data_IF_061118190516
#
_entry.id   IF_061118190516
#
_cell.length_a   1.000
_cell.length_b   1.000
_cell.length_c   1.000
_cell.angle_alpha   90.00
_cell.angle_beta   90.00
_cell.angle_gamma   90.00
#
_symmetry.space_group_name_H-M   'P 1'
#
loop_
_entity.id
_entity.type
_entity.pdbx_description
1 polymer ?
#
# COMPACT_ATOMS: atom_id res chain seq x y z
N UNK A 1 1.78 -23.25 11.88
CA UNK A 1 2.46 -22.23 10.73
C UNK A 1 2.57 -21.25 11.09
N UNK A 2 3.78 -20.65 10.73
CA UNK A 2 4.27 -19.54 11.91
C UNK A 2 4.39 -18.33 10.46
N UNK A 3 3.32 -17.65 10.49
CA UNK A 3 3.05 -16.22 9.63
C UNK A 3 4.03 -15.10 10.09
N UNK A 4 4.70 -14.85 10.85
CA UNK A 4 5.11 -13.74 11.11
C UNK A 4 5.93 -12.75 10.30
N UNK A 5 5.65 -11.27 10.20
CA UNK A 5 6.77 -10.84 9.38
C UNK A 5 6.84 -9.51 9.67
N UNK A 6 8.26 -9.12 9.00
CA UNK A 6 8.96 -7.98 9.41
C UNK A 6 8.50 -6.68 8.48
N UNK A 7 7.64 -5.67 9.24
CA UNK A 7 7.58 -4.85 8.40
C UNK A 7 7.92 -3.35 8.80
N UNK A 8 8.36 -2.33 8.45
CA UNK A 8 8.86 -0.78 8.87
C UNK A 8 9.58 -1.46 10.24
N UNK A 9 10.24 -2.35 11.01
CA UNK A 9 10.91 -2.40 11.93
C UNK A 9 10.14 -3.15 12.66
N UNK A 10 8.85 -3.30 12.65
CA UNK A 10 8.10 -3.83 13.47
C UNK A 10 7.97 -5.61 13.24
N UNK A 11 7.52 -6.05 14.54
CA UNK A 11 7.30 -7.29 14.13
C UNK A 11 5.80 -8.14 14.14
N UNK A 12 5.39 -8.38 12.99
CA UNK A 12 3.89 -8.52 13.16
C UNK A 12 3.55 -10.11 12.98
N UNK A 13 2.45 -10.72 13.49
CA UNK A 13 2.11 -11.55 13.52
C UNK A 13 1.58 -12.31 12.37
N UNK A 14 1.38 -11.35 11.07
CA UNK A 14 0.89 -12.16 9.82
C UNK A 14 1.46 -10.99 8.81
N UNK A 15 1.62 -11.56 7.52
CA UNK A 15 1.85 -10.05 6.31
C UNK A 15 0.47 -9.36 6.38
N UNK A 16 -0.87 -9.63 6.80
CA UNK A 16 -2.08 -9.12 6.91
C UNK A 16 -2.47 -7.47 7.39
N UNK A 17 -2.22 -6.76 6.57
CA UNK A 17 -2.74 -5.12 7.40
C UNK A 17 -3.69 -4.26 6.70
N UNK A 18 -4.24 -4.31 7.00
CA UNK A 18 -5.43 -3.34 6.80
C UNK A 18 -4.93 -2.00 5.95
N UNK A 19 -5.44 -1.90 4.89
CA UNK A 19 -5.07 -0.69 4.54
C UNK A 19 -6.27 0.31 4.53
N UNK A 20 -5.58 1.52 4.23
CA UNK A 20 -6.17 3.21 4.34
C UNK A 20 -7.41 2.84 4.22
N UNK A 21 -8.74 3.53 4.31
CA UNK A 21 -9.93 2.97 4.16
C UNK A 21 -10.99 3.99 4.98
N UNK A 22 -12.26 4.14 4.46
CA UNK A 22 -13.00 3.93 5.62
C UNK A 22 -13.42 3.09 6.66
N UNK A 23 -12.75 1.99 6.84
CA UNK A 23 -12.85 1.17 7.72
C UNK A 23 -12.41 2.01 8.48
N UNK A 24 -11.44 2.71 8.52
CA UNK A 24 -9.95 2.70 9.67
C UNK A 24 -10.69 4.03 10.52
N UNK A 25 -11.81 4.69 10.09
CA UNK A 25 -12.32 5.66 10.95
C UNK A 25 -12.59 5.96 11.97
N UNK A 26 -13.49 4.97 12.15
CA UNK A 26 -13.75 4.51 13.74
C UNK A 26 -12.99 3.24 14.65
N UNK A 27 -13.27 3.41 15.78
CA UNK A 27 -12.38 2.95 16.83
C UNK A 27 -12.50 1.55 16.85
N UNK A 28 -13.71 1.20 16.59
CA UNK A 28 -14.88 0.11 17.05
C UNK A 28 -14.80 -0.49 15.66
N UNK A 29 -14.30 -0.61 14.56
CA UNK A 29 -13.78 -0.63 13.16
C UNK A 29 -12.34 -1.52 13.53
N UNK A 30 -11.31 -0.66 14.27
CA UNK A 30 -10.11 -1.10 14.37
C UNK A 30 -10.01 -1.98 16.05
N UNK A 31 -10.74 -2.10 16.37
CA UNK A 31 -10.80 -3.17 17.31
C UNK A 31 -11.54 -4.66 16.49
N UNK A 32 -12.53 -4.30 15.91
CA UNK A 32 -12.89 -5.36 14.80
C UNK A 32 -11.68 -6.00 13.81
N UNK A 33 -10.83 -4.80 13.85
CA UNK A 33 -9.78 -5.50 12.44
C UNK A 33 -8.52 -6.07 13.46
N UNK A 34 -8.56 -5.63 14.38
CA UNK A 34 -7.58 -6.22 15.35
C UNK A 34 -8.22 -8.32 15.91
N UNK A 35 -9.45 -8.34 16.43
CA UNK A 35 -10.23 -9.42 16.84
C UNK A 35 -10.06 -10.52 15.20
N UNK A 36 -10.03 -9.49 14.21
CA UNK A 36 -10.29 -10.07 12.61
C UNK A 36 -8.94 -10.76 12.19
N UNK A 37 -7.89 -10.30 12.88
CA UNK A 37 -6.58 -11.04 12.78
C UNK A 37 -5.78 -9.89 11.91
N UNK A 38 -5.56 -8.70 11.67
CA UNK A 38 -5.23 -8.05 10.91
C UNK A 38 -3.94 -7.82 12.18
N UNK A 39 -2.27 -7.15 11.60
CA UNK A 39 -1.11 -7.61 11.92
C UNK A 39 -0.93 -5.84 12.32
N UNK A 40 -1.44 -5.47 11.25
CA UNK A 40 -1.40 -3.65 11.51
C UNK A 40 -2.39 -3.25 10.76
N UNK A 41 -2.68 -1.78 11.27
CA UNK A 41 -3.76 -0.81 10.71
C UNK A 41 -3.38 0.45 10.39
N UNK A 42 -3.63 0.54 8.73
CA UNK A 42 -3.01 1.72 8.11
C UNK A 42 -4.47 2.54 7.99
N UNK A 43 -4.43 3.75 9.08
CA UNK A 43 -5.54 5.13 8.80
C UNK A 43 -5.47 5.33 7.75
N UNK A 44 -7.07 6.14 7.03
CA UNK A 44 -7.39 6.19 6.10
C UNK A 44 -6.24 7.96 6.34
N UNK A 45 -6.18 8.37 5.07
CA UNK A 45 -5.31 9.57 4.95
C UNK A 45 -5.47 10.63 6.03
N UNK A 46 -5.37 11.55 6.46
CA UNK A 46 -5.30 12.87 6.75
C UNK A 46 -5.09 13.51 5.46
N UNK A 47 -5.77 14.80 4.82
CA UNK A 47 -5.53 15.83 3.02
C UNK A 47 -5.01 16.53 4.38
N UNK A 48 -4.07 17.28 3.21
CA UNK A 48 -3.90 19.04 3.74
C UNK A 48 -4.73 19.68 3.51
N UNK A 49 -5.86 19.59 2.48
CA UNK A 49 -7.22 20.28 2.36
C UNK A 49 -8.18 20.29 3.62
N UNK A 50 -8.01 18.94 4.56
CA UNK A 50 -8.87 19.23 5.97
C UNK A 50 -8.32 20.40 6.31
N UNK A 51 -7.00 20.53 6.63
CA UNK A 51 -6.26 21.24 7.79
C UNK A 51 -6.55 22.97 7.07
N UNK A 52 -6.06 23.37 5.87
CA UNK A 52 -6.76 24.23 5.47
C UNK A 52 -8.07 24.81 5.92
N UNK A 53 -8.87 23.91 6.00
CA UNK A 53 -10.24 24.21 5.94
C UNK A 53 -11.05 25.04 7.39
N UNK A 54 -10.07 24.61 8.49
CA UNK A 54 -10.19 25.79 9.71
C UNK A 54 -11.47 25.15 10.21
N UNK A 55 -12.21 24.03 10.19
CA UNK A 55 -13.76 23.77 10.43
C UNK A 55 -14.69 23.41 9.70
N UNK A 56 -14.86 23.87 8.57
CA UNK A 56 -15.73 23.73 7.37
C UNK A 56 -14.98 22.35 6.17
N UNK A 57 -14.52 21.60 7.05
CA UNK A 57 -14.20 20.21 6.45
C UNK A 57 -15.38 19.31 5.92
N UNK A 58 -16.79 19.88 6.29
CA UNK A 58 -17.44 19.04 6.17
C UNK A 58 -17.76 19.41 4.66
N UNK A 59 -17.75 20.84 4.35
CA UNK A 59 -18.46 21.35 2.45
C UNK A 59 -16.97 20.80 2.12
N UNK A 60 -15.99 20.11 2.12
CA UNK A 60 -14.95 19.55 1.17
C UNK A 60 -15.48 18.07 1.37
N UNK A 61 -16.39 17.71 1.97
CA UNK A 61 -16.61 16.27 1.85
C UNK A 61 -15.51 15.07 2.95
N UNK A 62 -14.67 15.96 3.49
CA UNK A 62 -14.68 15.69 5.08
C UNK A 62 -14.82 14.96 6.27
N UNK A 63 -14.85 14.07 6.90
CA UNK A 63 -15.52 13.82 7.81
C UNK A 63 -14.82 13.93 9.27
N UNK A 64 -13.71 13.96 9.22
CA UNK A 64 -12.53 13.88 10.62
C UNK A 64 -11.68 15.48 10.36
N UNK A 65 -11.29 16.07 10.88
CA UNK A 65 -10.74 17.44 11.32
C UNK A 65 -9.13 16.63 11.36
N UNK A 66 -7.61 17.74 11.52
CA UNK A 66 -6.61 17.13 11.88
C UNK A 66 -6.53 16.64 13.60
N UNK A 67 -7.20 17.88 14.09
CA UNK A 67 -7.14 17.63 15.46
C UNK A 67 -7.43 16.17 16.09
N UNK A 68 -8.90 15.77 15.30
CA UNK A 68 -9.75 14.36 15.71
C UNK A 68 -8.79 13.55 15.28
N UNK A 69 -8.15 14.08 14.24
CA UNK A 69 -7.48 12.55 13.32
C UNK A 69 -6.30 11.95 14.77
N UNK A 70 -5.54 13.06 15.41
CA UNK A 70 -4.39 12.46 16.19
C UNK A 70 -5.03 12.38 17.72
N UNK A 71 -6.27 13.02 17.93
CA UNK A 71 -6.97 12.35 18.57
C UNK A 71 -7.19 10.53 18.97
N UNK A 72 -7.61 10.21 17.44
CA UNK A 72 -8.10 8.96 16.76
C UNK A 72 -7.18 7.84 17.25
N UNK A 73 -5.38 8.58 16.34
CA UNK A 73 -4.49 7.65 17.00
C UNK A 73 -4.04 7.42 18.23
N UNK A 74 -4.60 8.59 19.03
CA UNK A 74 -4.03 8.62 20.39
C UNK A 74 -5.18 7.06 21.44
N UNK A 75 -6.12 7.64 20.67
CA UNK A 75 -7.48 6.57 21.31
C UNK A 75 -6.99 5.63 20.68
N UNK A 76 -6.92 4.92 19.42
CA UNK A 76 -6.68 3.35 19.19
C UNK A 76 -5.36 2.69 19.55
N UNK A 77 -4.45 3.63 20.06
CA UNK A 77 -3.20 3.56 20.33
C UNK A 77 -3.34 2.86 22.27
N UNK A 78 -4.49 3.24 22.31
CA UNK A 78 -5.46 2.49 24.02
C UNK A 78 -5.95 1.36 24.43
N UNK A 79 -6.43 1.42 22.84
CA UNK A 79 -7.41 -0.02 22.23
C UNK A 79 -7.52 -1.07 22.15
N UNK A 80 -5.86 -0.61 20.80
CA UNK A 80 -5.58 -1.80 20.16
C UNK A 80 -4.27 -2.55 20.78
N UNK A 81 -3.54 -3.32 20.38
CA UNK A 81 -2.58 -4.11 20.31
C UNK A 81 -1.63 -4.35 19.13
N UNK A 82 -2.19 -3.67 18.31
CA UNK A 82 -1.32 -3.83 16.78
C UNK A 82 -0.66 -2.59 16.43
N UNK A 83 -0.08 -2.50 15.43
CA UNK A 83 0.38 -1.33 15.38
C UNK A 83 -0.44 -0.20 14.33
N UNK A 84 -0.42 0.90 14.90
CA UNK A 84 -1.16 1.74 14.09
C UNK A 84 -0.49 2.27 13.18
N UNK A 85 -0.40 2.65 12.00
CA UNK A 85 0.40 3.25 11.12
C UNK A 85 -0.63 4.34 10.51
N UNK A 86 0.22 6.00 10.86
CA UNK A 86 -0.74 7.14 10.47
C UNK A 86 -0.88 7.15 8.70
N UNK A 87 -1.36 7.73 8.35
CA UNK A 87 -1.17 7.71 6.55
C UNK A 87 -1.89 9.63 6.52
N UNK A 88 -0.62 10.18 5.64
CA UNK A 88 -0.46 11.55 5.32
C UNK A 88 -0.50 11.74 3.85
N UNK A 89 -1.57 12.78 3.23
CA UNK A 89 -1.10 13.29 1.86
C UNK A 89 -1.75 14.81 1.92
N UNK A 90 -0.32 15.15 1.94
CA UNK A 90 -0.45 16.56 1.82
C UNK A 90 0.57 17.13 0.15
N UNK A 91 0.38 18.58 -0.14
CA UNK A 91 0.41 19.04 -1.20
C UNK A 91 2.08 20.32 -0.88
N UNK A 92 2.10 20.63 0.13
CA UNK A 92 3.09 21.75 0.53
C UNK A 92 4.25 20.81 1.59
N UNK A 93 5.26 21.09 1.52
CA UNK A 93 6.69 20.61 2.26
C UNK A 93 6.43 20.95 3.67
N UNK A 94 5.80 22.31 4.32
CA UNK A 94 5.57 22.39 5.27
C UNK A 94 4.47 21.82 6.17
N UNK A 95 3.39 21.49 5.17
CA UNK A 95 2.23 20.41 5.79
C UNK A 95 2.92 18.78 6.11
N UNK A 96 3.63 18.57 5.04
CA UNK A 96 4.49 16.83 5.67
C UNK A 96 5.14 17.10 6.68
N UNK A 97 5.83 18.17 6.63
CA UNK A 97 6.81 17.98 8.06
C UNK A 97 5.99 18.29 9.42
N UNK A 98 5.05 19.64 9.11
CA UNK A 98 4.53 19.88 10.56
C UNK A 98 3.28 18.62 11.13
N UNK A 99 3.10 17.87 10.53
CA UNK A 99 1.98 16.89 10.29
C UNK A 99 2.84 15.23 10.70
N UNK A 100 3.85 15.50 10.19
CA UNK A 100 4.87 14.04 10.70
C UNK A 100 4.94 14.33 12.23
N UNK A 101 5.52 15.15 12.60
CA UNK A 101 5.83 15.49 13.95
C UNK A 101 4.65 15.49 14.80
N UNK A 102 3.79 15.96 14.80
CA UNK A 102 1.69 15.74 15.23
C UNK A 102 1.87 14.50 15.31
N UNK A 103 1.72 13.58 14.12
CA UNK A 103 1.59 12.30 14.65
C UNK A 103 2.44 11.34 15.02
N UNK A 104 3.81 11.40 15.19
CA UNK A 104 4.88 11.13 16.44
C UNK A 104 4.24 11.42 17.38
N UNK A 105 3.82 12.83 17.94
CA UNK A 105 3.69 12.91 19.46
C UNK A 105 2.19 12.18 19.71
N UNK A 106 1.45 12.03 18.83
CA UNK A 106 0.11 11.39 18.98
C UNK A 106 0.43 9.66 19.41
N UNK A 107 1.41 9.42 18.90
CA UNK A 107 1.62 7.92 19.24
C UNK A 107 1.84 6.85 18.24
N UNK A 108 1.40 7.36 17.20
CA UNK A 108 1.72 6.35 15.60
C UNK A 108 2.80 5.50 15.93
N UNK A 109 3.00 4.56 15.54
CA UNK A 109 3.94 3.63 15.49
C UNK A 109 5.15 3.30 13.97
N UNK A 110 3.77 3.87 13.11
CA UNK A 110 4.93 4.58 12.10
C UNK A 110 4.21 5.22 11.18
N UNK A 111 4.32 5.98 9.95
CA UNK A 111 3.85 6.72 8.99
C UNK A 111 4.18 6.33 7.82
N UNK A 112 3.16 6.29 6.79
CA UNK A 112 2.78 6.24 5.33
C UNK A 112 2.49 8.00 4.94
N UNK A 113 3.61 7.85 4.03
CA UNK A 113 3.38 9.17 3.04
C UNK A 113 2.96 8.53 2.07
N UNK A 114 1.48 9.21 1.64
CA UNK A 114 0.34 8.78 0.68
C UNK A 114 0.31 9.68 -0.57
N UNK A 115 2.14 9.64 -1.60
CA UNK A 115 2.18 10.65 -2.31
C UNK A 115 1.06 10.29 -3.60
N UNK A 116 0.37 11.26 -3.49
CA UNK A 116 -0.60 11.21 -4.90
C UNK A 116 -0.88 12.57 -5.43
N UNK A 117 0.12 12.55 -7.16
CA UNK A 117 0.14 13.39 -7.91
C UNK A 117 0.07 12.95 -9.24
N UNK A 118 -1.36 13.78 -10.34
CA UNK A 118 -1.48 13.66 -11.03
C UNK A 118 -1.10 15.26 -12.13
N UNK A 119 -0.14 14.98 -12.44
CA UNK A 119 0.82 16.09 -12.95
C UNK A 119 -0.14 16.47 -14.13
N UNK A 120 -1.11 17.31 -14.37
CA UNK A 120 -1.29 18.30 -15.75
C UNK A 120 -0.76 19.05 -16.43
N UNK A 121 -0.15 19.75 -15.89
CA UNK A 121 1.08 20.76 -16.32
C UNK A 121 1.79 20.35 -17.53
N UNK A 122 1.73 20.84 -18.53
CA UNK A 122 2.86 20.22 -19.57
C UNK A 122 3.90 21.10 -19.89
N UNK A 123 4.23 21.94 -18.90
CA UNK A 123 5.42 22.63 -18.85
C UNK A 123 6.27 22.36 -18.12
N UNK A 124 5.42 21.13 -17.11
CA UNK A 124 6.54 20.54 -16.05
C UNK A 124 7.42 19.50 -16.35
N UNK A 125 8.47 19.21 -16.42
CA UNK A 125 9.06 17.81 -16.83
C UNK A 125 8.79 16.62 -15.69
N UNK A 126 8.81 15.74 -16.39
CA UNK A 126 9.12 14.43 -15.48
C UNK A 126 9.68 14.33 -14.63
N UNK A 127 11.59 14.85 -15.21
CA UNK A 127 12.63 15.33 -13.88
C UNK A 127 12.24 15.86 -12.44
N UNK A 128 11.37 17.09 -13.00
CA UNK A 128 10.72 18.12 -11.75
C UNK A 128 9.30 17.53 -10.82
N UNK A 129 8.72 16.22 -11.83
CA UNK A 129 8.11 15.74 -10.60
C UNK A 129 8.39 14.79 -9.94
N UNK A 130 9.36 13.97 -10.16
CA UNK A 130 9.99 13.16 -9.37
C UNK A 130 11.37 13.54 -8.28
N UNK A 131 11.67 15.04 -8.57
CA UNK A 131 12.40 15.90 -7.82
C UNK A 131 11.25 16.25 -6.73
N UNK A 132 9.96 16.64 -6.86
CA UNK A 132 9.24 16.48 -5.97
C UNK A 132 8.80 15.37 -4.95
N UNK A 133 8.48 14.64 -5.51
CA UNK A 133 8.46 13.20 -4.71
C UNK A 133 10.08 12.86 -3.35
N UNK A 134 11.77 12.95 -4.34
CA UNK A 134 12.46 13.12 -3.23
C UNK A 134 12.77 14.27 -2.47
N UNK A 135 12.10 15.29 -2.71
CA UNK A 135 12.01 16.65 -1.82
C UNK A 135 11.17 16.23 -0.50
N UNK A 136 10.04 15.56 -0.86
CA UNK A 136 9.04 14.85 0.16
C UNK A 136 9.47 14.33 1.14
N UNK A 137 10.15 13.40 0.82
CA UNK A 137 10.97 11.57 1.30
C UNK A 137 11.92 12.49 2.06
N UNK A 138 12.92 13.50 1.53
CA UNK A 138 13.68 13.90 2.00
C UNK A 138 13.63 14.68 3.42
N UNK A 139 12.60 15.93 3.36
CA UNK A 139 12.33 16.41 3.88
C UNK A 139 11.42 16.05 5.22
N UNK A 140 10.72 14.93 5.14
CA UNK A 140 9.95 14.19 6.32
C UNK A 140 11.39 13.51 6.69
N UNK A 141 11.99 12.79 6.73
CA UNK A 141 13.29 11.87 6.55
C UNK A 141 13.98 12.82 7.59
N UNK A 142 14.19 13.91 7.42
CA UNK A 142 14.98 14.87 8.13
C UNK A 142 14.21 15.41 9.65
N UNK A 143 13.17 15.92 9.27
CA UNK A 143 12.10 15.50 10.68
C UNK A 143 11.88 15.24 11.60
N UNK A 144 11.61 13.64 11.15
CA UNK A 144 11.17 12.71 12.05
C UNK A 144 11.83 11.26 11.90
N UNK A 145 11.51 10.87 13.05
CA UNK A 145 12.47 9.28 13.42
C UNK A 145 11.71 8.09 13.32
N UNK A 146 10.16 8.55 13.14
CA UNK A 146 9.39 7.59 13.33
C UNK A 146 9.35 6.70 11.76
N UNK A 147 9.41 5.37 11.85
CA UNK A 147 9.41 4.28 10.88
C UNK A 147 8.48 4.82 9.59
N UNK A 148 9.20 4.87 8.46
CA UNK A 148 8.37 5.88 7.20
C UNK A 148 8.19 4.95 6.43
N UNK A 149 7.28 4.65 5.24
CA UNK A 149 6.19 3.94 4.58
C UNK A 149 6.32 5.28 3.38
N UNK A 150 6.54 4.91 2.06
CA UNK A 150 6.23 5.79 1.09
C UNK A 150 5.53 5.00 -0.01
N UNK A 151 4.20 5.54 -0.07
CA UNK A 151 3.11 4.95 -0.92
C UNK A 151 3.07 5.58 -2.52
N UNK A 152 3.32 5.46 -3.56
CA UNK A 152 3.56 5.51 -4.70
C UNK A 152 2.10 5.14 -5.34
N UNK A 153 2.06 5.78 -6.88
CA UNK A 153 1.61 5.32 -8.03
C UNK A 153 3.11 4.90 -9.42
N UNK A 154 1.94 3.94 -10.06
CA UNK A 154 3.16 3.63 -10.90
C UNK A 154 3.85 4.44 -12.05
N UNK A 155 3.12 5.40 -11.90
CA UNK A 155 3.52 6.67 -13.84
C UNK A 155 4.82 6.68 -13.11
N UNK A 156 6.21 6.40 -13.47
CA UNK A 156 7.62 7.00 -14.16
C UNK A 156 7.99 6.14 -15.12
N UNK A 157 8.59 7.22 -15.80
CA UNK A 157 9.57 6.53 -16.82
C UNK A 157 10.12 5.68 -16.70
N UNK A 158 11.31 6.04 -15.33
CA UNK A 158 11.63 4.50 -15.04
C UNK A 158 11.47 4.49 -13.20
N UNK A 159 10.54 2.98 -13.08
CA UNK A 159 10.38 3.08 -11.67
C UNK A 159 11.48 2.65 -11.01
N UNK A 160 12.34 1.61 -11.43
CA UNK A 160 13.17 0.95 -10.56
C UNK A 160 14.38 2.22 -10.26
N UNK A 161 14.64 2.73 -11.33
CA UNK A 161 15.25 3.99 -10.60
C UNK A 161 14.74 5.50 -9.59
N UNK A 162 13.00 5.55 -9.68
CA UNK A 162 12.91 5.99 -9.54
C UNK A 162 13.00 5.42 -7.30
N UNK A 163 12.84 4.41 -7.41
CA UNK A 163 12.75 3.60 -6.29
C UNK A 163 13.95 3.71 -5.48
N UNK A 164 15.52 3.08 -6.04
CA UNK A 164 16.45 3.28 -6.10
C UNK A 164 16.88 4.93 -5.51
N UNK A 165 16.38 6.16 -6.02
CA UNK A 165 16.94 6.94 -5.54
C UNK A 165 15.82 7.61 -3.99
N UNK A 166 14.84 6.84 -3.90
CA UNK A 166 14.35 6.57 -2.97
C UNK A 166 14.41 5.63 -1.54
N UNK A 167 15.00 4.96 -1.66
CA UNK A 167 15.93 4.17 -1.25
C UNK A 167 16.84 4.71 -0.68
N UNK A 168 17.80 5.52 -1.22
CA UNK A 168 19.23 6.14 -0.81
C UNK A 168 18.74 7.05 -0.13
N UNK A 169 17.25 7.44 0.17
CA UNK A 169 17.01 8.60 1.45
C UNK A 169 16.40 8.40 2.76
N UNK A 170 16.07 6.99 2.70
CA UNK A 170 15.99 5.95 4.05
C UNK A 170 14.50 5.54 4.55
N UNK A 171 13.87 5.66 3.61
CA UNK A 171 12.52 5.37 3.75
C UNK A 171 12.82 3.81 4.54
N UNK A 172 11.95 3.41 5.27
CA UNK A 172 11.66 2.33 6.16
C UNK A 172 10.98 0.99 4.98
N UNK A 173 10.04 1.50 4.23
CA UNK A 173 9.23 0.59 3.40
C UNK A 173 8.76 1.38 2.05
N UNK A 174 8.41 0.74 0.90
CA UNK A 174 7.86 1.09 -0.17
C UNK A 174 6.33 0.45 -0.35
N UNK A 175 4.77 1.47 -0.60
CA UNK A 175 4.28 0.63 -0.58
C UNK A 175 3.48 0.44 -1.74
N UNK A 176 3.30 -0.34 -2.65
CA UNK A 176 3.17 -0.35 -4.13
C UNK A 176 1.62 -1.40 -4.37
N UNK A 177 0.60 -0.47 -4.97
CA UNK A 177 0.54 0.90 -5.54
C UNK A 177 -0.71 1.78 -5.25
N UNK A 178 -0.43 3.29 -5.08
CA UNK A 178 -1.77 3.94 -4.94
C UNK A 178 -2.86 3.60 -6.13
N UNK A 179 -3.83 3.21 -5.75
CA UNK A 179 -5.01 3.09 -6.71
C UNK A 179 -5.57 4.42 -7.10
N UNK A 180 -5.35 4.94 -8.13
CA UNK A 180 -5.58 6.35 -9.22
C UNK A 180 -7.13 5.70 -9.27
N UNK A 181 -8.08 7.06 -9.08
CA UNK A 181 -9.55 6.69 -9.36
C UNK A 181 -9.61 7.08 -10.65
N UNK A 182 -10.21 6.10 -11.38
CA UNK A 182 -10.61 6.94 -13.07
C UNK A 182 -12.12 7.52 -13.18
N UNK A 183 -11.98 8.89 -14.15
CA UNK A 183 -13.30 9.53 -14.18
C UNK A 183 -13.84 8.58 -14.95
N UNK A 184 -15.26 8.19 -14.60
CA UNK A 184 -16.11 7.89 -15.71
C UNK A 184 -17.12 9.16 -16.54
N UNK A 185 -17.33 8.70 -17.23
CA UNK A 185 -18.64 9.74 -18.25
C UNK A 185 -19.66 8.69 -18.53
N UNK A 186 -21.07 9.53 -17.74
CA UNK A 186 -22.36 9.29 -18.10
C UNK A 186 -22.72 9.99 -19.42
N UNK A 187 -22.97 9.51 -20.64
CA UNK A 187 -23.18 10.41 -21.96
C UNK A 187 -24.19 10.77 -21.84
N UNK A 188 -25.70 10.00 -21.31
CA UNK A 188 -26.55 10.68 -21.16
C UNK A 188 -26.99 11.93 -20.70
N UNK A 189 -25.78 11.94 -19.54
CA UNK A 189 -26.11 12.91 -18.41
C UNK A 189 -25.47 14.28 -19.01
N UNK A 190 -24.30 13.92 -19.84
CA UNK A 190 -23.32 14.44 -20.18
C UNK A 190 -21.98 15.28 -19.33
N UNK A 191 -22.16 15.07 -17.86
CA UNK A 191 -21.74 14.62 -16.93
C UNK A 191 -20.50 13.68 -16.39
N UNK A 192 -19.64 13.87 -15.23
CA UNK A 192 -18.53 13.09 -14.78
C UNK A 192 -19.10 12.11 -13.78
N UNK A 193 -18.56 11.11 -14.25
CA UNK A 193 -19.68 9.58 -12.63
C UNK A 193 -18.05 9.66 -11.64
N UNK A 194 -18.49 10.44 -10.83
CA UNK A 194 -17.77 9.98 -9.40
C UNK A 194 -17.97 9.18 -8.92
N UNK A 195 -17.25 7.85 -8.61
CA UNK A 195 -17.21 6.41 -8.09
C UNK A 195 -16.39 5.54 -7.41
N UNK A 196 -16.05 4.78 -6.77
CA UNK A 196 -15.04 4.12 -6.10
C UNK A 196 -15.35 2.87 -6.57
N UNK A 197 -14.41 2.80 -7.35
CA UNK A 197 -14.37 1.24 -7.93
C UNK A 197 -13.44 0.50 -7.36
N UNK A 198 -13.73 -0.46 -6.88
CA UNK A 198 -12.98 -1.50 -5.63
C UNK A 198 -12.28 -2.20 -7.05
N UNK A 199 -10.91 -2.64 -6.26
CA UNK A 199 -10.14 -3.88 -7.12
C UNK A 199 -10.39 -4.87 -7.31
N UNK A 200 -9.93 -5.37 -8.50
CA UNK A 200 -10.51 -7.08 -8.45
C UNK A 200 -9.12 -7.90 -8.28
N UNK A 201 -8.90 -9.20 -8.69
CA UNK A 201 -7.74 -9.82 -8.67
C UNK A 201 -6.96 -9.35 -9.71
N UNK A 202 -6.80 -8.72 -11.09
CA UNK A 202 -5.92 -8.59 -11.71
C UNK A 202 -5.16 -7.21 -11.70
N UNK A 203 -5.78 -6.24 -10.40
CA UNK A 203 -4.83 -5.23 -9.97
C UNK A 203 -3.75 -5.40 -9.59
N UNK A 204 -3.66 -6.83 -8.78
CA UNK A 204 -2.62 -7.50 -8.26
C UNK A 204 -1.39 -7.62 -8.77
N UNK A 205 -2.07 -7.90 -10.37
CA UNK A 205 -0.50 -8.29 -11.46
C UNK A 205 0.34 -7.20 -11.87
N UNK A 206 0.20 -5.55 -11.58
CA UNK A 206 1.06 -4.82 -11.44
C UNK A 206 2.60 -4.55 -9.95
N UNK A 207 1.78 -4.49 -8.79
CA UNK A 207 2.18 -4.88 -7.80
C UNK A 207 3.36 -6.09 -8.10
N UNK A 208 2.51 -7.31 -8.11
CA UNK A 208 3.32 -8.28 -8.20
C UNK A 208 4.69 -8.09 -8.93
N UNK A 209 4.46 -7.95 -10.13
CA UNK A 209 5.87 -7.39 -11.15
C UNK A 209 6.60 -6.83 -10.61
N UNK A 210 6.67 -5.35 -10.14
CA UNK A 210 6.94 -4.31 -9.39
C UNK A 210 7.93 -5.02 -8.36
N UNK A 211 7.12 -6.13 -7.60
CA UNK A 211 7.62 -6.21 -6.48
C UNK A 211 9.03 -6.86 -6.32
N UNK A 212 8.48 -8.03 -7.45
CA UNK A 212 9.74 -9.08 -8.00
C UNK A 212 10.71 -8.70 -8.61
N UNK A 213 10.51 -7.74 -9.13
CA UNK A 213 12.00 -6.61 -9.59
C UNK A 213 12.20 -5.64 -8.61
N UNK A 214 12.06 -5.47 -7.74
CA UNK A 214 12.59 -4.55 -6.62
C UNK A 214 13.48 -5.51 -5.07
N UNK A 215 12.56 -6.38 -5.38
CA UNK A 215 12.85 -6.97 -4.28
C UNK A 215 14.44 -8.23 -4.15
N UNK A 216 15.48 -7.57 -2.98
CA UNK A 216 17.00 -7.38 -3.26
C UNK A 216 17.84 -6.24 -4.09
N UNK A 217 16.63 -5.51 -4.65
CA UNK A 217 17.12 -4.14 -5.48
C UNK A 217 17.41 -3.04 -4.11
N UNK A 218 16.20 -3.07 -3.42
CA UNK A 218 15.83 -2.13 -2.45
C UNK A 218 16.19 -2.87 -0.92
N UNK A 219 16.33 -1.92 0.04
CA UNK A 219 16.62 -1.93 1.37
C UNK A 219 15.64 -2.00 2.08
N UNK A 220 14.84 -1.03 1.61
CA UNK A 220 13.43 -0.74 2.45
C UNK A 220 12.58 -2.21 2.07
N UNK A 221 11.10 -2.20 3.03
CA UNK A 221 10.27 -3.35 2.56
C UNK A 221 9.63 -3.28 1.78
N UNK A 222 8.94 -4.14 1.37
CA UNK A 222 8.30 -3.91 0.31
C UNK A 222 6.57 -4.45 0.45
N UNK A 223 5.83 -3.56 0.57
CA UNK A 223 4.29 -3.95 0.48
C UNK A 223 3.70 -3.66 -0.70
N UNK A 224 2.65 -4.76 -0.80
CA UNK A 224 2.18 -5.00 -1.56
C UNK A 224 0.40 -4.63 -1.40
N UNK A 225 -0.29 -3.70 -2.33
CA UNK A 225 -1.44 -3.10 -2.34
C UNK A 225 -2.46 -2.88 -3.69
N UNK A 226 -3.63 -3.41 -3.56
CA UNK A 226 -4.24 -3.21 -4.87
C UNK A 226 -4.58 -5.21 -4.74
N UNK A 227 -5.97 -5.34 -5.10
CA UNK A 227 -6.05 -6.41 -5.91
C UNK A 227 -5.76 -8.05 -4.89
N UNK A 228 -5.80 -7.82 -3.63
CA UNK A 228 -5.63 -8.65 -2.44
C UNK A 228 -6.97 -8.73 -2.13
N UNK A 229 -7.38 -10.48 -3.08
CA UNK A 229 -8.73 -10.94 -2.29
C UNK A 229 -8.75 -12.30 -1.75
N UNK A 230 -7.59 -13.20 -2.02
CA UNK A 230 -7.74 -14.46 -1.67
C UNK A 230 -6.36 -15.11 -1.35
N UNK A 231 -6.51 -16.02 -0.38
CA UNK A 231 -5.14 -16.45 0.22
C UNK A 231 -3.71 -16.53 -0.95
N UNK A 232 -4.08 -16.93 -2.11
CA UNK A 232 -3.19 -17.24 -3.40
C UNK A 232 -2.97 -15.75 -3.49
N UNK A 233 -3.30 -14.86 -3.56
CA UNK A 233 -3.06 -13.49 -3.67
C UNK A 233 -1.99 -12.81 -2.53
N UNK A 234 -2.19 -12.84 -1.58
CA UNK A 234 -1.42 -13.14 -0.49
C UNK A 234 -0.12 -13.84 -0.69
N UNK A 235 0.05 -15.47 -0.80
CA UNK A 235 0.95 -15.92 -0.84
C UNK A 235 1.69 -15.48 -2.55
N UNK A 236 1.34 -15.15 -3.37
CA UNK A 236 1.69 -14.98 -4.98
C UNK A 236 2.73 -13.55 -4.71
N UNK A 237 2.14 -12.51 -3.62
CA UNK A 237 2.75 -11.51 -3.19
C UNK A 237 4.50 -11.63 -2.17
N UNK A 238 3.65 -12.69 -1.17
CA UNK A 238 5.08 -12.53 -0.61
C UNK A 238 6.13 -13.76 -1.03
N UNK A 239 5.22 -14.51 -2.34
CA UNK A 239 6.81 -15.25 -3.08
C UNK A 239 7.47 -14.04 -3.81
N UNK A 240 7.23 -13.32 -4.19
CA UNK A 240 7.85 -12.09 -5.09
C UNK A 240 8.50 -11.29 -4.20
N UNK A 241 8.60 -11.42 -2.85
CA UNK A 241 9.12 -10.58 -1.53
C UNK A 241 7.97 -9.51 -0.90
N UNK A 242 6.71 -9.64 -1.24
CA UNK A 242 6.65 -8.84 -0.40
C UNK A 242 7.09 -8.90 1.01
N UNK A 243 6.56 -7.70 2.24
CA UNK A 243 6.87 -8.29 3.30
C UNK A 243 5.23 -8.31 4.21
N UNK A 244 4.43 -7.11 3.67
CA UNK A 244 3.30 -7.66 3.77
C UNK A 244 2.45 -7.33 2.94
N UNK A 245 1.00 -7.43 2.72
CA UNK A 245 -0.45 -7.51 2.16
C UNK A 245 -0.96 -6.40 2.81
N UNK A 246 -1.41 -5.25 1.81
CA UNK A 246 -2.52 -4.63 2.26
C UNK A 246 -3.84 -4.70 1.95
N UNK A 247 -4.78 -4.92 2.51
CA UNK A 247 -5.83 -5.10 2.41
C UNK A 247 -7.07 -4.29 2.88
N UNK A 248 -7.52 -3.84 1.34
CA UNK A 248 -8.78 -2.81 1.46
C UNK A 248 -10.14 -3.34 0.64
N UNK A 249 -10.59 -3.21 -0.50
CA UNK A 249 -11.66 -3.66 -1.65
C UNK A 249 -12.14 -5.31 -1.13
N UNK A 250 -11.51 -5.89 -0.81
CA UNK A 250 -11.82 -7.43 -0.29
C UNK A 250 -12.68 -7.55 1.17
N UNK A 251 -12.05 -6.63 1.95
CA UNK A 251 -12.56 -5.76 2.98
C UNK A 251 -13.46 -4.98 3.12
N UNK A 252 -14.12 -4.36 1.93
CA UNK A 252 -14.96 -3.41 1.92
C UNK A 252 -16.60 -4.37 1.13
N UNK A 253 -16.20 -5.80 0.63
CA UNK A 253 -17.19 -6.31 -0.37
C UNK A 253 -17.42 -7.24 0.47
N UNK A 254 -16.29 -8.37 1.54
CA UNK A 254 -16.63 -9.64 1.96
C UNK A 254 -16.65 -8.81 3.57
N UNK A 255 -16.53 -7.63 4.16
CA UNK A 255 -16.56 -7.75 5.40
C UNK A 255 -15.05 -7.98 6.18
N UNK A 256 -15.38 -6.89 7.80
CA UNK A 256 -13.63 -6.99 7.95
C UNK A 256 -12.99 -8.81 8.57
N UNK A 257 -14.20 -9.63 8.63
CA UNK A 257 -13.88 -11.03 8.80
C UNK A 257 -13.41 -11.91 7.81
N UNK A 258 -13.44 -11.01 6.68
CA UNK A 258 -12.08 -11.67 5.78
C UNK A 258 -10.72 -12.05 5.70
N UNK A 259 -10.51 -11.33 6.92
CA UNK A 259 -9.27 -11.06 7.06
C UNK A 259 -8.43 -12.91 7.53
N UNK A 260 -9.71 -12.93 8.37
CA UNK A 260 -9.25 -15.03 9.16
C UNK A 260 -9.63 -15.89 8.03
N UNK A 261 -10.47 -15.45 6.89
CA UNK A 261 -10.46 -16.21 5.65
C UNK A 261 -8.98 -16.67 4.96
N UNK A 262 -8.41 -14.99 5.09
CA UNK A 262 -7.14 -14.77 3.98
C UNK A 262 -5.88 -15.79 5.22
N UNK A 263 -5.74 -15.47 6.38
CA UNK A 263 -4.83 -15.80 7.29
C UNK A 263 -5.05 -17.35 6.70
N UNK A 264 -6.06 -17.95 7.55
CA UNK A 264 -6.47 -19.78 7.58
C UNK A 264 -6.23 -19.54 6.12
N UNK A 265 -6.22 -19.51 4.89
CA UNK A 265 -6.06 -20.21 3.87
C UNK A 265 -4.68 -19.64 3.56
N UNK A 266 -3.71 -18.60 3.92
CA UNK A 266 -2.24 -18.68 3.73
C UNK A 266 -1.48 -19.76 4.73
N UNK A 267 -2.10 -20.39 5.93
CA UNK A 267 -1.54 -21.11 7.14
C UNK A 267 -1.74 -22.49 6.31
N UNK A 268 -3.05 -22.71 5.81
CA UNK A 268 -3.30 -23.99 5.33
C UNK A 268 -2.25 -24.48 4.10
N UNK A 269 -2.45 -23.50 3.10
CA UNK A 269 -1.14 -23.55 2.03
C UNK A 269 -0.07 -23.55 2.10
N UNK A 270 0.82 -23.30 3.09
CA UNK A 270 2.00 -23.65 3.81
C UNK A 270 1.95 -25.05 4.02
N UNK A 271 0.96 -25.47 4.99
CA UNK A 271 0.90 -27.08 5.38
C UNK A 271 1.07 -27.80 4.45
N UNK A 272 -0.15 -27.92 3.19
CA UNK A 272 -0.16 -28.69 2.34
C UNK A 272 0.94 -28.70 1.65
N UNK A 273 2.10 -27.94 1.37
CA UNK A 273 3.32 -27.80 0.42
C UNK A 273 4.58 -28.09 1.20
N UNK A 274 4.00 -28.17 2.83
CA UNK A 274 5.66 -28.73 3.61
C UNK A 274 6.39 -27.54 4.24
N UNK A 275 6.03 -26.33 4.22
CA UNK A 275 6.78 -25.00 4.44
C UNK A 275 5.90 -25.00 5.90
N UNK A 276 6.79 -24.43 7.07
CA UNK A 276 6.69 -24.09 8.28
C UNK A 276 7.09 -22.61 8.71
N UNK A 277 6.78 -21.82 7.47
CA UNK A 277 6.92 -20.43 7.66
C UNK A 277 6.44 -19.31 6.55
N UNK A 278 5.94 -18.32 6.56
CA UNK A 278 6.35 -17.60 5.39
C UNK A 278 7.98 -16.88 5.06
N UNK A 279 8.62 -17.02 6.03
CA UNK A 279 10.23 -16.48 5.61
C UNK A 279 10.61 -17.45 4.79
N UNK A 280 10.20 -19.02 4.65
CA UNK A 280 10.88 -20.15 3.59
C UNK A 280 10.49 -19.34 2.47
N UNK A 281 9.22 -19.16 1.85
CA UNK A 281 8.50 -18.65 0.44
C UNK A 281 9.43 -17.04 0.05
N UNK A 282 9.39 -16.09 0.88
CA UNK A 282 9.71 -15.10 0.52
C UNK A 282 10.84 -14.56 -0.05
N UNK A 283 10.30 -13.90 -1.50
CA UNK A 283 11.08 -13.96 -2.71
C UNK A 283 11.59 -14.74 -2.99
N UNK A 284 10.95 -16.39 -3.08
CA UNK A 284 11.71 -17.29 -4.01
C UNK A 284 11.39 -17.18 -5.52
N UNK A 285 10.07 -16.42 -5.60
CA UNK A 285 9.68 -16.27 -7.17
C UNK A 285 10.00 -14.95 -7.37
N UNK A 286 10.80 -14.20 -6.81
CA UNK A 286 11.23 -12.63 -7.50
C UNK A 286 12.42 -13.26 -8.19
N UNK A 287 12.58 -11.31 -9.28
CA UNK A 287 13.59 -11.76 -10.48
C UNK A 287 15.00 -12.25 -10.13
N UNK A 288 15.10 -11.69 -8.93
CA UNK A 288 16.66 -12.53 -8.79
C UNK A 288 16.45 -13.90 -8.40
N UNK A 289 15.52 -14.61 -7.98
CA UNK A 289 15.42 -15.78 -7.29
C UNK A 289 14.53 -17.07 -8.36
N UNK A 290 14.00 -16.78 -9.16
CA UNK A 290 12.68 -17.06 -10.14
C UNK A 290 13.72 -18.11 -11.11
N UNK A 291 13.28 -19.15 -12.04
CA UNK A 291 14.12 -19.80 -12.76
C UNK A 291 14.68 -19.64 -14.27
N UNK A 292 13.41 -17.98 -14.69
CA UNK A 292 13.53 -17.35 -15.84
C UNK A 292 13.01 -15.73 -15.31
N UNK A 293 14.09 -15.55 -14.95
CA UNK A 293 14.15 -13.81 -14.91
C UNK A 293 13.37 -12.82 -16.04
N UNK A 294 13.40 -13.44 -17.15
CA UNK A 294 13.36 -12.49 -18.19
C UNK A 294 11.69 -12.53 -18.10
N UNK A 295 11.06 -13.31 -17.36
CA UNK A 295 9.61 -13.55 -17.35
C UNK A 295 8.73 -12.22 -16.54
N UNK A 296 9.82 -11.27 -15.97
CA UNK A 296 9.45 -10.40 -14.59
C UNK A 296 9.46 -8.95 -16.40
N UNK A 297 10.46 -9.28 -17.36
CA UNK A 297 10.80 -8.20 -18.42
C UNK A 297 9.83 -8.15 -19.91
N UNK A 298 10.50 -7.21 -20.15
CA UNK A 298 9.64 -7.82 -22.36
C UNK A 298 9.43 -9.34 -23.07
N UNK A 299 10.51 -10.01 -22.13
CA UNK A 299 10.35 -11.49 -22.65
C UNK A 299 8.96 -11.84 -22.66
N UNK A 300 8.15 -11.90 -21.55
CA UNK A 300 7.15 -12.05 -20.82
C UNK A 300 5.61 -11.54 -22.34
N UNK A 301 5.96 -10.59 -22.45
CA UNK A 301 4.89 -10.07 -23.40
C UNK A 301 4.51 -11.13 -24.92
N UNK A 302 6.18 -11.56 -25.68
CA UNK A 302 6.54 -12.46 -26.46
C UNK A 302 5.62 -13.52 -26.46
N UNK A 303 6.06 -13.99 -25.15
CA UNK A 303 5.55 -15.69 -24.67
C UNK A 303 4.41 -15.53 -24.41
N UNK A 304 3.77 -14.40 -23.60
CA UNK A 304 2.20 -14.74 -23.72
C UNK A 304 1.09 -14.42 -24.99
N UNK A 305 1.90 -13.43 -25.97
CA UNK A 305 1.26 -14.09 -27.37
C UNK A 305 1.06 -14.61 -27.93
N UNK A 306 2.59 -15.39 -27.58
CA UNK A 306 3.17 -16.94 -28.48
C UNK A 306 2.09 -18.46 -27.99
N UNK A 307 1.99 -18.34 -26.76
CA UNK A 307 1.00 -19.12 -25.97
C UNK A 307 -0.46 -18.93 -26.08
N UNK A 308 -1.33 -17.53 -26.21
CA UNK A 308 -2.27 -17.47 -26.73
C UNK A 308 -2.36 -17.30 -27.94
N UNK A 309 -2.15 -17.73 -29.02
CA UNK A 309 -1.43 -18.04 -30.37
C UNK A 309 -1.64 -19.84 -30.36
N UNK A 310 -1.04 -20.47 -29.67
CA UNK A 310 -1.01 -22.05 -29.68
C UNK A 310 -2.12 -22.52 -29.04
N UNK A 311 -2.90 -21.50 -27.69
CA UNK A 311 -3.94 -22.13 -26.78
C UNK A 311 -4.73 -20.68 -26.78
N UNK A 312 -5.98 -20.36 -27.24
CA UNK A 312 -6.80 -19.46 -26.95
C UNK A 312 -7.25 -19.61 -25.96
N UNK A 313 -7.73 -20.79 -25.44
CA UNK A 313 -8.26 -20.95 -24.01
C UNK A 313 -7.58 -20.49 -22.75
N UNK A 314 -6.16 -20.41 -23.26
CA UNK A 314 -5.53 -19.94 -21.73
C UNK A 314 -5.80 -18.54 -21.11
N UNK A 315 -6.93 -17.54 -21.36
CA UNK A 315 -8.28 -16.58 -21.00
C UNK A 315 -8.16 -16.89 -19.72
N UNK A 316 -7.48 -16.68 -18.61
CA UNK A 316 -8.41 -16.91 -17.05
C UNK A 316 -8.65 -15.57 -16.83
#
# INVERSE_FOLDING_TARGET
MNLTSQYLGLNLRSPLVASASPLTLGIDNIRRLEDAGAAAVVFYSLFEEQMEAGGNVRELGFRVGPQAYLEKIAEAKREVSIPIIASLNCTTLDGWISYARQIKEAGADALELNIYKIPTDSDLTGALVEKGYIDIVRTVRAATKIPLAVKLGPYFSNFANMTARLDALGPDALVLFNRFYQPDINPDQMSIRQGLMLSTQADSLLPLRWIGILHGNVRADLAATGGIHRANDVIKMVMVGAAVTMVCSALLREGIGHLRTLETGVAEWLDQHGYESLAEIKGIMSQQNCPDPSAFERAQYVHSLATFMDDPSCIT
#
